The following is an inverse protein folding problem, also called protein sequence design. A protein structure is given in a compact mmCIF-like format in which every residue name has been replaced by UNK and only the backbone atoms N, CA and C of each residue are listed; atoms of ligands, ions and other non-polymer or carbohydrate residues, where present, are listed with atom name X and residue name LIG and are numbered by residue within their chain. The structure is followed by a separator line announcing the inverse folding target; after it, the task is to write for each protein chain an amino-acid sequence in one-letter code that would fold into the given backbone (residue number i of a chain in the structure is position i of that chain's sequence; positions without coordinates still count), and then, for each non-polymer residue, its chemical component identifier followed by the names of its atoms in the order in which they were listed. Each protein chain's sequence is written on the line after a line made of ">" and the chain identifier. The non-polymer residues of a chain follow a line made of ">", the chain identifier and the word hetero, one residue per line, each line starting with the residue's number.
data_IF_925873917804
#
_entry.id   IF_925873917804
#
_cell.length_a   1.000
_cell.length_b   1.000
_cell.length_c   1.000
_cell.angle_alpha   90.00
_cell.angle_beta   90.00
_cell.angle_gamma   90.00
#
_symmetry.space_group_name_H-M   'P 1'
#
loop_
_entity.id
_entity.type
_entity.pdbx_description
1 polymer ?
#
# COMPACT_ATOMS: atom_id res chain seq x y z
N UNK A 1 -34.69 -28.49 34.90
CA UNK A 1 -33.37 -29.19 34.35
C UNK A 1 -33.78 -28.71 32.85
N UNK A 2 -33.07 -28.13 32.00
CA UNK A 2 -31.74 -27.79 32.17
C UNK A 2 -31.20 -28.75 31.09
N UNK A 3 -30.85 -28.59 29.86
CA UNK A 3 -29.59 -27.93 29.62
C UNK A 3 -29.85 -27.97 27.87
N UNK A 4 -29.60 -26.78 27.84
CA UNK A 4 -29.07 -26.14 26.32
C UNK A 4 -28.06 -26.89 25.46
N UNK A 5 -28.38 -26.79 24.56
CA UNK A 5 -27.29 -26.63 23.27
C UNK A 5 -27.18 -25.99 21.87
N UNK A 6 -27.21 -24.63 22.13
CA UNK A 6 -26.81 -24.15 20.76
C UNK A 6 -25.19 -24.33 20.35
N UNK A 7 -25.41 -24.36 19.01
CA UNK A 7 -23.86 -24.36 18.71
C UNK A 7 -23.48 -22.91 18.67
N UNK A 8 -22.33 -22.47 19.15
CA UNK A 8 -22.00 -21.47 19.57
C UNK A 8 -21.34 -20.84 17.92
N UNK A 9 -22.22 -20.20 17.34
CA UNK A 9 -21.25 -19.31 16.28
C UNK A 9 -20.56 -18.54 16.63
N UNK A 10 -18.87 -19.01 16.43
CA UNK A 10 -17.73 -18.09 16.56
C UNK A 10 -17.68 -17.43 15.74
N UNK A 11 -18.17 -16.22 16.04
CA UNK A 11 -17.10 -14.90 14.60
C UNK A 11 -15.59 -15.22 14.29
N UNK A 12 -16.08 -15.65 13.04
CA UNK A 12 -14.48 -15.41 12.56
C UNK A 12 -13.46 -14.52 12.62
N UNK A 13 -12.73 -14.51 13.51
CA UNK A 13 -11.47 -13.21 13.61
C UNK A 13 -10.64 -13.49 12.50
N UNK A 14 -11.15 -13.43 11.07
CA UNK A 14 -10.09 -13.31 10.18
C UNK A 14 -10.97 -12.10 8.90
N UNK A 15 -12.44 -11.61 9.55
CA UNK A 15 -12.73 -10.90 8.32
C UNK A 15 -12.58 -9.40 8.36
N UNK A 16 -12.26 -8.84 9.42
CA UNK A 16 -12.34 -7.47 8.96
C UNK A 16 -10.06 -7.33 8.72
N UNK A 17 -9.76 -8.70 8.61
CA UNK A 17 -8.64 -8.52 8.13
C UNK A 17 -8.44 -8.47 6.42
N UNK A 18 -8.91 -9.77 6.40
CA UNK A 18 -9.25 -10.22 4.51
C UNK A 18 -10.11 -8.82 4.39
N UNK A 19 -11.06 -7.83 4.68
CA UNK A 19 -11.21 -6.95 4.40
C UNK A 19 -10.27 -5.65 3.94
N UNK A 20 -9.67 -5.71 4.52
CA UNK A 20 -8.60 -4.26 5.22
C UNK A 20 -7.47 -4.85 3.50
N UNK A 21 -7.21 -6.13 3.56
CA UNK A 21 -6.04 -6.24 2.52
C UNK A 21 -6.55 -6.53 1.09
N UNK A 22 -7.98 -6.65 1.33
CA UNK A 22 -8.81 -6.72 -0.12
C UNK A 22 -8.51 -4.76 -0.63
N UNK A 23 -8.76 -4.27 0.09
CA UNK A 23 -9.09 -3.09 -0.03
C UNK A 23 -7.37 -2.34 -0.54
N UNK A 24 -6.44 -2.64 0.26
CA UNK A 24 -5.33 -2.53 -0.07
C UNK A 24 -4.90 -3.08 -1.75
N UNK A 25 -4.95 -4.63 -1.91
CA UNK A 25 -5.15 -5.15 -3.64
C UNK A 25 -6.06 -3.92 -4.39
N UNK A 26 -7.34 -3.40 -4.03
CA UNK A 26 -8.13 -2.66 -4.79
C UNK A 26 -6.83 -1.58 -5.48
N UNK A 27 -6.55 -0.65 -4.23
CA UNK A 27 -5.94 0.38 -4.16
C UNK A 27 -4.72 0.88 -4.46
N UNK A 28 -3.64 -0.60 -5.43
CA UNK A 28 -2.35 -0.54 -5.76
C UNK A 28 -2.21 -0.01 -6.91
N UNK A 29 -2.99 -0.23 -7.74
CA UNK A 29 -3.31 -0.02 -9.62
C UNK A 29 -3.35 2.07 -9.17
N UNK A 30 -3.79 2.31 -8.27
CA UNK A 30 -4.21 3.97 -8.26
C UNK A 30 -3.11 4.59 -7.76
N UNK A 31 -2.45 4.13 -6.40
CA UNK A 31 -0.69 4.45 -6.52
C UNK A 31 0.14 4.49 -7.76
N UNK A 32 0.19 3.64 -8.72
CA UNK A 32 0.78 3.60 -9.67
C UNK A 32 0.66 4.36 -10.91
N UNK A 33 -1.23 4.43 -11.04
CA UNK A 33 -1.63 5.25 -11.90
C UNK A 33 -1.33 6.98 -11.41
N UNK A 34 -1.15 7.56 -10.23
CA UNK A 34 -0.31 8.56 -9.51
C UNK A 34 0.98 9.13 -10.13
N UNK A 35 1.60 8.07 -9.72
CA UNK A 35 2.85 7.80 -10.06
C UNK A 35 3.31 8.70 -11.49
N UNK A 36 2.69 7.85 -12.66
CA UNK A 36 2.03 7.99 -13.81
C UNK A 36 1.80 9.32 -14.30
N UNK A 37 0.56 9.76 -13.44
CA UNK A 37 0.08 11.49 -13.79
C UNK A 37 1.34 12.62 -13.58
N UNK A 38 1.55 12.25 -12.42
CA UNK A 38 2.99 13.48 -11.62
C UNK A 38 3.94 12.98 -12.21
N UNK A 39 4.56 12.16 -12.55
CA UNK A 39 6.12 11.81 -13.33
C UNK A 39 6.18 12.70 -14.25
N UNK A 40 7.25 13.18 -14.69
CA UNK A 40 7.28 14.32 -15.71
C UNK A 40 8.13 13.46 -16.42
N UNK A 41 7.91 12.18 -17.14
CA UNK A 41 9.32 11.52 -18.11
C UNK A 41 7.92 10.45 -18.84
N UNK A 42 8.06 10.20 -20.00
CA UNK A 42 7.72 9.23 -20.59
C UNK A 42 7.33 7.77 -19.59
N UNK A 43 6.72 6.92 -20.19
CA UNK A 43 6.20 6.19 -19.30
C UNK A 43 7.24 5.02 -19.24
N UNK A 44 8.43 4.49 -20.26
CA UNK A 44 8.88 3.58 -19.64
C UNK A 44 10.28 4.00 -19.34
N UNK A 45 10.48 5.60 -19.01
CA UNK A 45 11.03 6.50 -17.87
C UNK A 45 11.13 6.01 -16.84
N UNK A 46 9.19 6.44 -16.60
CA UNK A 46 9.01 5.84 -15.23
C UNK A 46 8.95 4.91 -14.91
N UNK A 47 9.16 3.89 -15.53
CA UNK A 47 8.80 2.41 -15.27
C UNK A 47 10.53 2.39 -14.70
N UNK A 48 11.42 2.15 -15.37
CA UNK A 48 12.67 2.54 -15.42
C UNK A 48 12.95 2.70 -14.02
N UNK A 49 12.34 4.61 -13.72
CA UNK A 49 12.79 5.06 -12.75
C UNK A 49 12.50 4.45 -11.33
N UNK A 50 11.24 3.50 -11.20
CA UNK A 50 10.77 3.13 -10.09
C UNK A 50 11.25 1.85 -9.72
N UNK A 51 11.81 0.74 -11.53
CA UNK A 51 12.46 -0.56 -10.21
C UNK A 51 14.19 -0.05 -10.27
N UNK A 52 14.66 1.21 -10.67
CA UNK A 52 16.08 1.91 -10.20
C UNK A 52 16.38 2.33 -8.57
N UNK A 53 15.06 3.01 -8.83
CA UNK A 53 15.11 3.64 -7.09
C UNK A 53 14.12 2.55 -6.04
N UNK A 54 13.63 1.22 -6.80
CA UNK A 54 13.52 0.06 -5.72
C UNK A 54 15.25 -0.64 -5.46
N UNK A 55 16.04 -0.68 -6.20
CA UNK A 55 17.35 -1.19 -5.70
C UNK A 55 18.04 -0.73 -4.94
N UNK A 56 18.19 0.87 -5.45
CA UNK A 56 18.93 1.79 -4.52
C UNK A 56 18.30 2.10 -2.85
N UNK A 57 17.32 2.05 -3.12
CA UNK A 57 16.41 2.57 -1.86
C UNK A 57 16.02 1.70 -0.85
N UNK A 58 16.50 -0.15 -1.51
CA UNK A 58 16.37 -1.20 -0.56
C UNK A 58 15.17 -1.17 -0.61
N UNK A 59 13.80 -0.90 -1.54
CA UNK A 59 12.51 -0.89 -0.99
C UNK A 59 12.17 -2.61 -1.49
N UNK A 60 12.62 -2.62 -2.68
CA UNK A 60 12.32 -4.01 -2.46
C UNK A 60 13.54 -4.81 -3.78
N UNK A 61 13.86 -5.42 -4.42
CA UNK A 61 14.75 -5.90 -5.73
C UNK A 61 13.76 -6.40 -6.68
N UNK A 62 13.87 -5.39 -7.61
CA UNK A 62 13.23 -5.89 -9.29
C UNK A 62 13.94 -6.89 -9.68
N UNK A 63 13.47 -8.07 -9.81
CA UNK A 63 14.55 -9.88 -10.82
C UNK A 63 14.47 -8.68 -12.36
N UNK A 64 13.66 -8.34 -12.91
CA UNK A 64 13.99 -7.20 -13.86
C UNK A 64 13.07 -6.19 -14.05
N UNK A 65 13.56 -5.00 -14.65
CA UNK A 65 13.07 -3.87 -14.79
C UNK A 65 11.93 -3.83 -15.84
N UNK A 66 10.57 -3.57 -15.53
CA UNK A 66 9.45 -3.39 -16.41
C UNK A 66 9.89 -2.80 -17.50
N UNK A 67 9.18 -2.91 -18.20
CA UNK A 67 9.01 -1.97 -19.71
C UNK A 67 8.00 -1.17 -19.83
N UNK A 68 7.47 -0.38 -20.72
CA UNK A 68 6.48 0.94 -20.26
C UNK A 68 5.09 0.08 -20.84
N UNK A 69 5.21 -0.77 -21.56
CA UNK A 69 3.84 -1.69 -21.66
C UNK A 69 3.85 -2.50 -20.27
N UNK A 70 4.33 -3.27 -19.39
CA UNK A 70 3.81 -3.58 -18.60
C UNK A 70 3.71 -2.59 -17.32
N UNK A 71 4.35 -1.49 -17.29
CA UNK A 71 3.98 -0.31 -16.08
C UNK A 71 2.69 0.15 -16.44
N UNK A 72 2.32 -0.11 -17.83
CA UNK A 72 1.03 0.56 -18.16
C UNK A 72 -0.18 -0.42 -17.68
N UNK A 73 0.15 -1.65 -18.30
CA UNK A 73 -0.88 -2.64 -17.81
C UNK A 73 -1.43 -2.70 -16.18
N UNK A 74 -0.18 -2.46 -15.63
CA UNK A 74 -0.37 -2.11 -13.52
C UNK A 74 -1.04 -1.21 -13.28
N UNK A 75 -1.12 0.07 -14.23
CA UNK A 75 -1.95 0.86 -14.08
C UNK A 75 -2.86 0.99 -14.13
N UNK A 76 -3.52 -0.14 -15.67
CA UNK A 76 -4.87 -0.43 -15.97
C UNK A 76 -5.46 -1.29 -15.01
N UNK A 77 -4.69 -2.36 -14.55
CA UNK A 77 -5.16 -3.66 -13.50
C UNK A 77 -6.28 -3.50 -12.91
N UNK A 78 -7.70 -4.15 -12.83
CA UNK A 78 -8.18 -3.91 -11.99
C UNK A 78 -8.06 -4.11 -10.18
N UNK A 79 -6.79 -5.07 -9.73
CA UNK A 79 -6.10 -5.05 -8.83
C UNK A 79 -5.13 -5.24 -8.82
N UNK A 80 -4.32 -5.22 -7.60
CA UNK A 80 -2.97 -5.20 -7.26
C UNK A 80 -2.26 -6.71 -7.42
N UNK A 81 -3.20 -7.94 -7.72
CA UNK A 81 -3.20 -9.32 -7.40
C UNK A 81 -1.89 -9.57 -8.44
N UNK A 82 -1.61 -9.20 -9.58
CA UNK A 82 -0.39 -9.37 -10.61
C UNK A 82 0.69 -8.64 -10.50
N UNK A 83 0.66 -7.12 -9.37
CA UNK A 83 1.31 -6.65 -9.53
C UNK A 83 2.89 -6.51 -8.47
N UNK A 84 3.84 -6.92 -8.73
CA UNK A 84 4.59 -6.74 -7.95
C UNK A 84 4.71 -5.77 -6.82
N UNK A 85 4.69 -6.42 -5.32
CA UNK A 85 4.53 -5.72 -4.26
C UNK A 85 6.17 -4.17 -4.24
N UNK A 86 7.11 -4.97 -4.47
CA UNK A 86 7.93 -3.98 -4.78
C UNK A 86 7.60 -2.18 -5.70
N UNK A 87 6.69 -2.77 -6.14
CA UNK A 87 6.43 -1.53 -7.65
C UNK A 87 5.75 -0.23 -6.77
N UNK A 88 4.51 -0.66 -6.08
CA UNK A 88 3.77 0.24 -5.08
C UNK A 88 4.56 0.65 -4.30
N UNK A 89 4.79 -0.22 -3.43
CA UNK A 89 5.82 0.23 -2.11
C UNK A 89 6.97 1.52 -2.89
N UNK A 90 7.65 1.21 -4.10
CA UNK A 90 8.33 2.27 -4.21
C UNK A 90 7.88 3.88 -4.87
N UNK A 91 6.70 3.24 -5.61
CA UNK A 91 6.05 4.44 -6.01
C UNK A 91 5.40 5.27 -4.42
N UNK A 92 5.02 4.94 -3.46
CA UNK A 92 4.66 5.55 -2.10
C UNK A 92 5.98 6.10 -1.76
N UNK A 93 7.19 5.67 -1.99
CA UNK A 93 8.40 6.36 -1.68
C UNK A 93 8.34 7.37 -2.21
N UNK A 94 8.63 7.58 -3.79
CA UNK A 94 8.28 8.88 -4.64
C UNK A 94 7.43 9.77 -4.27
N UNK A 95 6.38 9.48 -4.57
CA UNK A 95 5.03 10.27 -4.13
C UNK A 95 5.26 11.09 -2.67
N UNK A 96 5.47 10.01 -1.39
CA UNK A 96 6.09 11.05 -0.35
C UNK A 96 7.05 12.21 -0.35
N UNK A 97 7.76 12.27 -1.56
CA UNK A 97 9.26 13.54 -1.74
C UNK A 97 9.10 14.54 -2.66
N UNK A 98 7.24 13.96 -3.36
CA UNK A 98 7.14 15.01 -4.49
C UNK A 98 6.39 16.55 -3.92
N UNK A 99 7.05 17.66 -4.49
CA UNK A 99 6.64 18.73 -4.21
C UNK A 99 5.39 19.05 -4.90
N UNK A 100 4.75 18.40 -5.73
CA UNK A 100 3.08 18.56 -5.73
C UNK A 100 2.01 18.12 -4.46
N UNK A 101 2.85 17.65 -3.55
CA UNK A 101 2.19 16.64 -2.26
C UNK A 101 1.46 16.06 -2.39
N UNK A 102 0.93 15.19 -3.51
CA UNK A 102 -0.13 13.94 -3.75
C UNK A 102 -0.56 13.55 -2.37
N UNK A 103 -2.31 13.55 -2.38
CA UNK A 103 -3.15 13.15 -1.40
C UNK A 103 -3.43 11.46 -2.21
N UNK A 104 -3.64 10.96 -1.33
CA UNK A 104 -5.06 9.59 -1.90
C UNK A 104 -6.26 10.11 -2.57
N UNK A 105 -6.49 9.27 -3.32
CA UNK A 105 -7.68 10.22 -4.32
C UNK A 105 -9.05 9.07 -4.04
N UNK A 106 -9.00 8.18 -2.96
CA UNK A 106 -9.69 6.99 -2.70
C UNK A 106 -9.68 6.48 -1.51
N UNK A 107 -10.45 5.71 -0.54
CA UNK A 107 -10.15 5.26 0.49
C UNK A 107 -9.19 4.14 0.62
N UNK A 108 -9.29 2.94 -1.03
CA UNK A 108 -8.64 1.68 -1.37
C UNK A 108 -7.11 2.24 -1.55
N UNK A 109 -7.06 3.26 -2.25
CA UNK A 109 -5.71 4.37 -2.56
C UNK A 109 -5.06 4.35 -0.88
N UNK A 110 -5.97 5.32 -0.04
CA UNK A 110 -5.29 5.25 1.48
C UNK A 110 -4.42 3.94 1.75
N UNK A 111 -5.17 3.35 1.82
CA UNK A 111 -5.52 1.80 2.69
C UNK A 111 -4.12 1.31 1.66
N UNK A 112 -3.90 1.01 1.12
CA UNK A 112 -2.38 0.83 -0.23
C UNK A 112 -1.53 1.32 0.36
N UNK A 113 -1.27 3.00 0.60
CA UNK A 113 -0.44 3.66 0.59
C UNK A 113 -0.13 3.54 2.26
N UNK A 114 -0.94 3.22 2.94
CA UNK A 114 -0.37 3.02 4.41
C UNK A 114 -0.02 1.75 4.69
N UNK A 115 -0.10 1.05 3.57
CA UNK A 115 0.31 -0.52 4.05
C UNK A 115 1.71 -0.57 3.52
N UNK A 116 1.89 0.03 2.32
CA UNK A 116 3.24 0.27 1.75
C UNK A 116 3.98 1.15 2.65
N UNK A 117 3.25 2.05 3.45
CA UNK A 117 4.34 3.26 4.64
C UNK A 117 4.84 2.37 5.45
N UNK A 118 3.88 1.48 5.94
CA UNK A 118 4.73 0.71 7.01
C UNK A 118 5.60 -0.29 6.73
N UNK A 119 5.24 -0.69 5.25
CA UNK A 119 6.65 -1.98 4.89
C UNK A 119 7.76 -0.90 4.32
N UNK A 120 7.92 -0.10 4.10
CA UNK A 120 8.80 1.12 3.30
C UNK A 120 9.78 1.12 4.75
N UNK A 121 9.82 1.37 5.61
CA UNK A 121 10.88 1.40 7.00
C UNK A 121 9.97 0.96 8.38
N UNK A 122 10.84 0.63 9.08
CA UNK A 122 10.51 0.04 10.59
C UNK A 122 10.30 1.04 11.13
N UNK A 123 8.84 1.14 12.36
CA UNK A 123 8.47 1.90 13.17
C UNK A 123 8.79 0.91 14.71
N UNK A 124 8.75 1.60 15.64
CA UNK A 124 8.15 0.96 16.65
C UNK A 124 6.57 1.41 17.75
N UNK A 125 5.87 1.97 16.88
CA UNK A 125 4.91 2.44 17.21
C UNK A 125 3.52 2.83 16.04
N UNK A 126 2.53 2.42 15.89
CA UNK A 126 1.95 3.38 15.31
C UNK A 126 1.48 4.98 15.14
N UNK A 127 1.91 5.82 16.74
CA UNK A 127 2.15 7.28 16.56
C UNK A 127 2.83 7.41 15.78
N UNK A 128 4.48 6.82 15.93
CA UNK A 128 5.56 6.84 15.03
C UNK A 128 5.77 6.90 13.92
N UNK A 129 5.21 5.97 13.79
CA UNK A 129 4.70 6.06 11.88
C UNK A 129 4.19 7.05 11.23
N UNK A 130 2.90 7.62 12.06
CA UNK A 130 1.80 8.66 11.90
C UNK A 130 2.85 9.98 11.92
N UNK A 131 3.56 10.03 12.65
CA UNK A 131 4.43 11.18 13.14
C UNK A 131 5.54 11.55 11.88
N UNK A 132 5.92 10.18 11.41
CA UNK A 132 6.75 10.21 10.26
C UNK A 132 6.25 10.76 9.42
N UNK A 133 4.97 10.07 8.43
CA UNK A 133 4.48 10.96 7.39
C UNK A 133 4.32 12.58 7.21
N UNK A 134 4.60 12.75 6.12
CA UNK A 134 4.43 14.26 5.37
C UNK A 134 3.07 15.04 6.17
N UNK A 135 3.43 16.32 6.43
CA UNK A 135 2.37 16.89 7.44
C UNK A 135 0.90 16.63 6.23
N UNK A 136 1.40 16.73 4.92
CA UNK A 136 -0.18 17.11 3.72
C UNK A 136 -0.91 15.05 4.17
N UNK A 137 -0.21 14.28 4.45
CA UNK A 137 -0.82 13.33 4.27
C UNK A 137 -1.20 12.49 6.11
N UNK A 138 -0.85 13.11 7.00
CA UNK A 138 -1.39 12.65 8.40
C UNK A 138 -2.81 13.09 8.26
N UNK A 139 -3.49 14.38 7.89
CA UNK A 139 -5.11 13.52 7.29
C UNK A 139 -5.56 12.90 6.91
N UNK A 140 -5.18 12.67 5.46
CA UNK A 140 -6.02 11.82 4.78
C UNK A 140 -5.85 10.11 5.10
N UNK A 141 -4.45 9.93 5.49
CA UNK A 141 -4.18 8.67 5.98
C UNK A 141 -4.47 8.10 7.43
N UNK A 142 -5.20 8.99 8.03
CA UNK A 142 -5.00 8.63 9.69
C UNK A 142 -5.61 7.51 10.35
N UNK A 143 -6.61 7.37 9.65
CA UNK A 143 -7.78 5.88 9.59
C UNK A 143 -7.10 5.04 8.90
N UNK A 144 -6.51 4.91 7.57
CA UNK A 144 -5.68 3.90 6.90
C UNK A 144 -4.39 3.31 7.61
N UNK A 145 -3.73 4.24 8.36
CA UNK A 145 -2.65 3.88 8.96
C UNK A 145 -2.98 3.06 10.17
N UNK A 146 -4.07 3.74 10.63
CA UNK A 146 -4.17 2.75 12.09
C UNK A 146 -5.01 1.52 11.72
N UNK A 147 -5.56 1.07 10.48
CA UNK A 147 -6.36 -0.44 10.19
C UNK A 147 -5.14 -0.92 9.63
N UNK A 148 -3.69 -0.30 9.09
CA UNK A 148 -2.56 -1.05 8.33
C UNK A 148 -1.73 -1.34 9.84
N UNK A 149 -1.72 -0.72 11.15
CA UNK A 149 -0.71 -1.26 11.98
C UNK A 149 -1.71 -2.45 12.67
N UNK A 150 -2.82 -2.37 12.91
CA UNK A 150 -3.87 -3.18 12.86
C UNK A 150 -3.77 -4.54 12.40
N UNK A 151 -3.83 -4.70 11.39
CA UNK A 151 -3.26 -5.79 10.27
C UNK A 151 -2.06 -6.31 10.59
N UNK A 152 -1.04 -5.32 10.03
CA UNK A 152 0.56 -5.55 10.63
C UNK A 152 1.06 -6.44 12.14
N UNK A 153 0.05 -5.93 12.98
CA UNK A 153 0.23 -6.88 14.17
C UNK A 153 -0.73 -7.88 14.01
N UNK A 154 -1.85 -7.91 13.70
CA UNK A 154 -2.57 -9.59 13.72
C UNK A 154 -1.54 -10.80 12.57
N UNK A 155 -0.42 -9.94 11.49
CA UNK A 155 0.18 -10.84 11.11
C UNK A 155 1.15 -11.70 11.97
N UNK A 156 1.70 -10.55 12.85
CA UNK A 156 3.12 -11.02 14.00
C UNK A 156 2.37 -12.29 14.85
N UNK A 157 1.18 -12.20 15.58
CA UNK A 157 0.81 -12.63 16.33
C UNK A 157 0.20 -14.06 15.76
N UNK A 158 0.78 -15.02 14.97
CA UNK A 158 0.30 -16.45 14.98
C UNK A 158 1.38 -17.05 14.76
#
# INVERSE_FOLDING_TARGET
>A
MQDDNHPENRPSSDAPQRDFYAQVRAGIPALLRQWLALGQADIGRLALILAETARVAKVGAPDETPDGATFEAWCQAANGEDIPLWAPRTAVFLLNQMPARPQPQSEAEACAWAYCWLRNRSFDSEQEAFQALPEHLQGPLQQALQAAWQDQQGLRLV
#
